data_IF_824151876572
#
_entry.id   IF_824151876572
#
_cell.length_a   1.000
_cell.length_b   1.000
_cell.length_c   1.000
_cell.angle_alpha   90.00
_cell.angle_beta   90.00
_cell.angle_gamma   90.00
#
_symmetry.space_group_name_H-M   'P 1'
#
loop_
_entity.id
_entity.type
_entity.pdbx_description
1 polymer ?
#
# COMPACT_ATOMS: atom_id res chain seq x y z
N UNK A 1 -39.46 71.00 -18.96
CA UNK A 1 -39.06 70.61 -17.93
C UNK A 1 -38.95 68.46 -17.88
N UNK A 2 -38.16 68.27 -18.20
CA UNK A 2 -38.04 66.59 -18.38
C UNK A 2 -37.29 66.01 -17.32
N UNK A 3 -37.70 65.51 -16.04
CA UNK A 3 -37.19 64.78 -15.04
C UNK A 3 -36.67 62.77 -15.69
N UNK A 4 -35.48 63.22 -15.89
CA UNK A 4 -34.61 62.15 -16.27
C UNK A 4 -34.49 61.18 -14.80
N UNK A 5 -35.68 60.01 -14.33
CA UNK A 5 -34.98 58.99 -13.67
C UNK A 5 -34.29 58.06 -14.12
N UNK A 6 -32.89 57.91 -13.16
CA UNK A 6 -31.91 56.60 -13.22
C UNK A 6 -32.42 55.81 -12.18
N UNK A 7 -32.20 54.66 -12.88
CA UNK A 7 -32.73 53.49 -12.04
C UNK A 7 -31.40 53.13 -12.14
N UNK A 8 -30.91 53.28 -10.73
CA UNK A 8 -29.97 52.61 -10.35
C UNK A 8 -29.95 50.57 -10.20
N UNK A 9 -29.45 50.33 -10.98
CA UNK A 9 -29.42 48.34 -10.60
C UNK A 9 -28.34 47.80 -10.07
N UNK A 10 -28.47 47.46 -8.86
CA UNK A 10 -27.59 47.06 -7.86
C UNK A 10 -28.05 45.51 -7.93
N UNK A 11 -26.93 45.09 -8.51
CA UNK A 11 -26.16 43.83 -8.93
C UNK A 11 -25.31 43.21 -7.76
N UNK A 12 -26.53 42.35 -6.98
CA UNK A 12 -25.77 41.50 -5.73
C UNK A 12 -25.32 40.55 -6.20
N UNK A 13 -23.39 40.46 -6.36
CA UNK A 13 -23.06 39.57 -6.29
C UNK A 13 -22.93 38.92 -4.95
N UNK A 14 -23.84 37.66 -5.13
CA UNK A 14 -23.40 36.75 -3.98
C UNK A 14 -22.25 36.17 -4.19
N UNK A 15 -21.19 36.81 -3.15
CA UNK A 15 -19.70 35.96 -2.74
C UNK A 15 -20.80 34.43 -1.90
N UNK A 16 -20.55 33.50 -2.40
CA UNK A 16 -20.47 32.44 -1.83
C UNK A 16 -19.11 32.00 -1.20
N UNK A 17 -19.03 33.03 -0.44
CA UNK A 17 -17.73 32.71 0.61
C UNK A 17 -17.55 31.40 0.99
N UNK A 18 -16.85 30.52 0.34
CA UNK A 18 -16.61 28.80 0.89
C UNK A 18 -15.91 29.25 2.15
N UNK A 19 -17.06 29.28 3.24
CA UNK A 19 -16.30 29.23 4.56
C UNK A 19 -15.47 27.71 4.38
N UNK A 20 -14.23 27.69 5.50
CA UNK A 20 -13.42 27.06 5.48
C UNK A 20 -14.01 26.45 6.42
N UNK A 21 -14.71 25.15 7.33
CA UNK A 21 -15.43 24.44 8.15
C UNK A 21 -14.35 24.41 9.15
N UNK A 22 -14.49 24.61 9.99
CA UNK A 22 -13.51 24.57 11.46
C UNK A 22 -14.37 23.23 12.21
N UNK A 23 -15.32 22.56 11.39
CA UNK A 23 -15.52 21.95 12.49
C UNK A 23 -14.42 20.26 11.90
N UNK A 24 -14.19 19.12 13.41
CA UNK A 24 -14.29 18.13 13.33
C UNK A 24 -14.95 17.15 12.43
N UNK A 25 -14.16 16.09 11.59
CA UNK A 25 -14.98 14.88 10.93
C UNK A 25 -15.41 13.86 11.67
N UNK A 26 -16.40 13.11 12.46
CA UNK A 26 -16.49 12.88 12.50
C UNK A 26 -16.29 10.90 12.25
N UNK A 27 -15.86 10.63 12.98
CA UNK A 27 -15.21 9.08 12.29
C UNK A 27 -15.89 7.95 13.10
N UNK A 28 -15.89 6.65 12.59
CA UNK A 28 -16.21 5.61 13.04
C UNK A 28 -15.19 4.26 12.72
N UNK A 29 -14.67 3.50 14.08
CA UNK A 29 -13.64 2.53 13.22
C UNK A 29 -13.56 1.23 14.03
N UNK A 30 -12.82 0.38 13.82
CA UNK A 30 -11.98 -0.28 14.75
C UNK A 30 -10.51 -0.33 15.18
N UNK A 31 -10.65 -0.53 16.67
CA UNK A 31 -9.13 0.46 16.64
C UNK A 31 -8.82 -1.14 17.88
N UNK A 32 -7.44 -1.15 17.94
CA UNK A 32 -6.56 -1.73 19.06
C UNK A 32 -6.40 -0.82 19.75
N UNK A 33 -6.19 -1.08 21.30
CA UNK A 33 -6.46 -0.37 22.25
C UNK A 33 -5.26 -0.43 23.40
N UNK A 34 -4.80 -1.90 23.05
CA UNK A 34 -3.15 -2.30 23.63
C UNK A 34 -2.60 -2.83 22.23
N UNK A 35 -1.30 -3.40 22.46
CA UNK A 35 -0.46 -4.17 21.25
C UNK A 35 -1.14 -5.75 21.02
N UNK A 36 -1.07 -6.09 22.22
CA UNK A 36 -1.77 -7.39 22.19
C UNK A 36 -3.41 -7.84 22.25
N UNK A 37 -4.25 -6.43 22.22
CA UNK A 37 -5.49 -6.51 22.30
C UNK A 37 -6.43 -7.08 20.64
N UNK A 38 -7.64 -7.26 20.76
CA UNK A 38 -8.60 -7.13 19.44
C UNK A 38 -8.82 -5.84 19.36
N UNK A 39 -9.04 -5.94 17.73
CA UNK A 39 -9.56 -5.02 17.08
C UNK A 39 -11.11 -4.37 17.72
N UNK A 40 -12.12 -3.37 18.70
CA UNK A 40 -13.25 -2.98 18.87
C UNK A 40 -13.27 -1.42 18.00
N UNK A 41 -14.97 -1.88 18.26
CA UNK A 41 -15.14 -0.42 17.45
C UNK A 41 -14.99 0.80 18.34
N UNK A 42 -14.53 1.62 18.05
CA UNK A 42 -14.28 3.29 18.16
C UNK A 42 -14.64 4.19 17.42
N UNK A 43 -14.86 5.43 17.98
CA UNK A 43 -15.36 6.09 17.71
C UNK A 43 -14.61 7.82 18.20
N UNK A 44 -14.58 8.01 17.15
CA UNK A 44 -13.24 9.25 16.95
C UNK A 44 -13.18 10.39 16.21
N UNK A 45 -12.31 11.34 15.98
CA UNK A 45 -12.66 12.57 14.89
C UNK A 45 -11.28 13.20 14.34
N UNK A 46 -11.55 12.64 12.97
CA UNK A 46 -10.58 13.49 11.76
C UNK A 46 -10.54 15.31 12.08
N UNK A 47 -9.33 15.70 11.79
CA UNK A 47 -9.02 16.94 11.34
C UNK A 47 -10.11 17.71 10.59
N UNK A 48 -10.48 18.98 10.77
CA UNK A 48 -11.57 19.92 9.30
C UNK A 48 -10.89 19.53 7.93
N UNK A 49 -11.37 19.60 6.91
CA UNK A 49 -10.99 19.27 5.41
C UNK A 49 -10.42 20.50 5.16
N UNK A 50 -9.38 20.39 5.28
CA UNK A 50 -8.41 22.12 4.89
C UNK A 50 -8.78 22.43 3.04
N UNK A 51 -7.82 23.60 2.80
CA UNK A 51 -8.06 23.90 1.20
C UNK A 51 -7.89 22.91 0.01
N UNK A 52 -6.51 21.73 0.61
CA UNK A 52 -6.04 20.97 -0.43
C UNK A 52 -6.56 19.64 -0.44
N UNK A 53 -7.86 19.00 0.96
CA UNK A 53 -7.59 18.10 1.68
C UNK A 53 -9.36 17.57 0.25
N UNK A 54 -9.36 16.01 0.41
CA UNK A 54 -10.30 15.47 0.23
C UNK A 54 -11.15 14.36 1.57
N UNK A 55 -12.58 14.85 1.71
CA UNK A 55 -13.31 13.76 2.12
C UNK A 55 -13.55 12.38 1.35
N UNK A 56 -13.13 11.21 2.01
CA UNK A 56 -13.56 10.26 1.16
C UNK A 56 -14.34 8.81 1.97
N UNK A 57 -15.63 8.97 1.94
CA UNK A 57 -16.34 7.76 2.24
C UNK A 57 -15.41 6.44 1.93
N UNK A 58 -15.21 5.68 3.36
CA UNK A 58 -14.32 4.09 2.54
C UNK A 58 -15.55 3.01 2.67
N UNK A 59 -15.06 2.94 1.13
CA UNK A 59 -16.09 1.52 1.14
C UNK A 59 -15.64 0.25 1.22
N UNK A 60 -14.03 -0.23 0.79
CA UNK A 60 -13.28 -1.44 0.89
C UNK A 60 -12.21 -1.09 1.54
N UNK A 61 -11.34 -1.50 2.50
CA UNK A 61 -10.26 -1.43 3.15
C UNK A 61 -9.55 -2.71 3.42
N UNK A 62 -8.16 -3.27 2.37
CA UNK A 62 -7.23 -4.24 2.64
C UNK A 62 -6.73 -4.93 3.71
N UNK A 63 -6.34 -6.20 3.90
CA UNK A 63 -5.93 -6.64 5.13
C UNK A 63 -4.35 -6.23 5.11
N UNK A 64 -3.53 -5.73 5.56
CA UNK A 64 -2.15 -6.31 5.01
C UNK A 64 -1.48 -7.06 6.56
N UNK A 65 -0.51 -7.35 6.21
CA UNK A 65 0.80 -7.93 7.52
C UNK A 65 1.35 -7.08 8.32
N UNK A 66 1.43 -5.72 7.50
CA UNK A 66 1.99 -4.51 7.85
C UNK A 66 1.06 -4.07 9.10
N UNK A 67 -0.67 -4.13 8.62
CA UNK A 67 -1.29 -3.84 10.24
C UNK A 67 -1.09 -4.18 10.84
N UNK A 68 -0.84 -5.17 11.00
CA UNK A 68 -0.88 -6.54 12.44
C UNK A 68 0.99 -6.48 13.14
N UNK A 69 1.55 -5.98 12.36
CA UNK A 69 3.12 -5.81 12.93
C UNK A 69 3.27 -4.28 13.30
N UNK A 70 2.57 -3.09 13.07
CA UNK A 70 2.56 -1.80 13.16
C UNK A 70 1.46 -1.51 14.33
N UNK A 71 0.41 -2.32 14.25
CA UNK A 71 -0.66 -2.18 15.05
C UNK A 71 -0.07 -2.73 16.24
N UNK A 72 0.66 -4.06 16.95
CA UNK A 72 1.32 -4.69 17.67
C UNK A 72 2.55 -3.65 18.01
N UNK A 73 3.21 -2.82 17.15
CA UNK A 73 4.12 -2.47 17.84
C UNK A 73 5.13 -3.18 17.69
N UNK A 74 5.21 -4.25 16.74
CA UNK A 74 6.51 -4.78 16.62
C UNK A 74 7.51 -4.33 15.76
N UNK A 75 7.52 -3.14 14.96
CA UNK A 75 8.77 -2.75 14.43
C UNK A 75 9.00 -0.91 15.21
N UNK A 76 8.21 -0.48 16.25
CA UNK A 76 8.32 0.72 17.09
C UNK A 76 6.72 0.97 18.01
N UNK A 77 7.06 1.27 19.11
CA UNK A 77 5.61 1.76 20.05
C UNK A 77 4.88 2.48 19.49
N UNK A 78 3.68 1.99 19.93
CA UNK A 78 2.61 2.58 19.29
C UNK A 78 1.72 3.39 20.47
N UNK A 79 1.07 4.42 19.76
CA UNK A 79 -0.46 5.23 20.72
C UNK A 79 -1.51 4.29 20.63
N UNK A 80 -2.01 3.84 21.31
CA UNK A 80 -3.25 4.07 21.63
C UNK A 80 -4.53 4.37 22.08
N UNK A 81 -5.83 4.80 21.63
CA UNK A 81 -6.45 3.49 20.41
C UNK A 81 -6.10 4.18 19.00
N UNK A 82 -5.78 2.82 18.23
CA UNK A 82 -5.22 2.76 16.86
C UNK A 82 -6.03 2.11 16.40
N UNK A 83 -6.81 2.81 15.23
CA UNK A 83 -6.94 2.51 14.01
C UNK A 83 -5.97 2.03 12.95
N UNK A 84 -5.99 1.38 12.27
CA UNK A 84 -5.00 0.79 11.43
C UNK A 84 -5.64 0.56 10.11
N UNK A 85 -5.12 0.64 8.56
CA UNK A 85 -5.43 0.02 6.93
C UNK A 85 -4.69 1.11 6.17
N UNK A 86 -4.53 0.84 5.50
CA UNK A 86 -3.79 1.48 4.53
C UNK A 86 -3.73 0.66 3.02
N UNK A 87 -4.62 0.30 2.73
CA UNK A 87 -5.14 0.10 1.05
C UNK A 87 -6.38 0.05 1.09
N UNK A 88 -6.70 1.35 1.04
CA UNK A 88 -8.24 2.50 1.45
C UNK A 88 -8.54 2.46 -0.43
N UNK A 89 -9.79 2.17 -0.31
CA UNK A 89 -10.74 2.46 -1.64
C UNK A 89 -12.02 3.22 -1.12
N UNK A 90 -12.64 4.40 -1.90
CA UNK A 90 -13.84 5.21 -1.62
C UNK A 90 -14.49 6.37 -2.31
N UNK A 91 -15.18 6.48 -1.88
CA UNK A 91 -15.73 7.84 -2.43
C UNK A 91 -15.51 9.24 -1.99
N UNK A 92 -15.27 9.65 -2.94
CA UNK A 92 -14.83 11.07 -2.61
C UNK A 92 -16.62 12.09 -2.30
N UNK A 93 -16.93 12.49 -1.30
CA UNK A 93 -17.94 13.46 -0.74
C UNK A 93 -17.98 15.09 -0.40
N UNK A 94 -16.57 15.40 0.18
CA UNK A 94 -15.98 16.66 -0.05
C UNK A 94 -14.71 16.77 -1.08
N UNK A 95 -14.65 18.38 -0.92
CA UNK A 95 -12.90 18.47 -1.26
C UNK A 95 -12.80 20.09 -1.05
N UNK A 96 -11.68 20.62 -0.60
CA UNK A 96 -11.50 21.77 -0.59
C UNK A 96 -11.51 22.15 -1.59
N UNK A 97 -11.50 23.82 -1.31
CA UNK A 97 -11.26 25.07 -1.92
C UNK A 97 -10.01 25.10 -3.08
N UNK A 98 -8.99 24.59 -3.09
CA UNK A 98 -7.83 24.30 -3.83
C UNK A 98 -7.99 22.99 -4.59
N UNK A 99 -8.54 22.09 -4.41
CA UNK A 99 -8.64 20.50 -4.84
C UNK A 99 -8.65 20.72 -6.64
N UNK A 100 -8.23 19.89 -6.92
CA UNK A 100 -8.05 20.26 -8.50
C UNK A 100 -8.10 18.71 -9.19
N UNK A 101 -7.85 17.38 -8.64
CA UNK A 101 -7.22 16.64 -9.07
C UNK A 101 -8.46 15.96 -8.35
N UNK A 102 -9.41 16.30 -7.88
CA UNK A 102 -10.83 15.12 -7.20
C UNK A 102 -12.13 16.36 -7.41
N UNK A 103 -12.94 15.83 -7.77
CA UNK A 103 -14.65 15.88 -7.72
C UNK A 103 -15.29 14.96 -6.63
N UNK A 104 -16.24 15.89 -5.88
CA UNK A 104 -17.44 14.93 -5.47
C UNK A 104 -17.91 13.91 -6.29
N UNK A 105 -17.88 12.60 -6.01
CA UNK A 105 -18.64 11.35 -6.57
C UNK A 105 -17.49 10.74 -6.89
N UNK A 106 -16.24 11.25 -7.49
CA UNK A 106 -14.93 10.30 -8.35
C UNK A 106 -14.50 9.54 -6.66
N UNK A 107 -13.95 8.17 -7.72
CA UNK A 107 -13.25 7.02 -6.57
C UNK A 107 -12.00 7.83 -6.14
N UNK A 108 -11.66 7.39 -5.08
CA UNK A 108 -9.80 7.97 -4.86
C UNK A 108 -9.38 6.66 -3.53
N UNK A 109 -8.27 6.40 -3.74
CA UNK A 109 -7.32 5.63 -3.08
C UNK A 109 -6.40 6.56 -2.20
N UNK A 110 -6.17 5.25 -0.91
CA UNK A 110 -5.12 6.17 -0.43
C UNK A 110 -4.39 4.84 0.16
N UNK A 111 -3.21 4.92 0.14
CA UNK A 111 -2.15 4.00 -0.25
C UNK A 111 -1.27 4.29 1.44
N UNK A 112 0.05 3.74 2.05
CA UNK A 112 0.80 3.97 2.71
C UNK A 112 1.24 4.92 3.48
N UNK A 113 0.83 6.35 2.75
CA UNK A 113 1.09 7.73 3.35
C UNK A 113 -0.17 8.73 3.50
N UNK A 114 -0.44 9.83 4.23
CA UNK A 114 -1.39 10.80 3.59
C UNK A 114 -0.45 12.30 3.79
N UNK A 115 1.12 12.09 4.29
CA UNK A 115 1.65 13.76 4.23
C UNK A 115 3.00 13.52 3.83
N UNK A 116 3.87 14.58 3.83
CA UNK A 116 5.09 15.01 3.37
C UNK A 116 5.59 16.34 3.50
N UNK A 117 6.72 16.87 3.27
CA UNK A 117 7.16 18.44 3.48
C UNK A 117 7.04 18.85 2.05
N UNK A 118 6.91 17.88 1.12
CA UNK A 118 6.69 18.02 -0.47
C UNK A 118 7.68 19.24 -0.87
N UNK A 119 8.50 19.61 -0.72
CA UNK A 119 9.47 20.49 -1.15
C UNK A 119 11.19 20.07 -0.73
N UNK A 120 11.56 18.81 -0.36
CA UNK A 120 13.41 18.25 -0.37
C UNK A 120 12.62 17.58 -1.75
N UNK A 121 14.37 16.98 -1.83
CA UNK A 121 14.75 16.74 -3.26
C UNK A 121 14.31 15.50 -3.58
N UNK A 122 13.70 14.81 -2.54
CA UNK A 122 12.13 13.13 -3.08
C UNK A 122 11.67 13.24 -3.03
N UNK A 123 10.48 14.48 -2.44
CA UNK A 123 9.53 15.18 -2.24
C UNK A 123 8.80 15.81 -4.19
N UNK A 124 10.12 16.27 -4.42
CA UNK A 124 10.13 17.03 -6.11
C UNK A 124 10.32 15.71 -7.27
N UNK A 125 11.12 14.75 -6.76
CA UNK A 125 10.72 13.66 -7.51
C UNK A 125 10.12 12.62 -7.75
N UNK A 126 8.98 12.77 -6.79
CA UNK A 126 7.78 11.88 -6.35
C UNK A 126 8.64 10.79 -5.57
N UNK A 127 9.12 10.66 -4.50
CA UNK A 127 9.50 9.55 -3.95
C UNK A 127 9.30 9.92 -2.50
N UNK A 128 7.86 10.50 -1.86
CA UNK A 128 7.77 11.05 -0.55
C UNK A 128 8.16 10.19 0.17
N UNK A 129 8.49 8.53 0.09
CA UNK A 129 8.12 7.64 1.15
C UNK A 129 9.73 7.79 1.58
N UNK A 130 10.82 8.66 1.04
CA UNK A 130 12.09 9.12 1.45
C UNK A 130 12.57 10.23 2.14
N UNK A 131 11.15 11.58 2.19
CA UNK A 131 11.36 12.74 2.73
C UNK A 131 12.01 12.97 3.87
N UNK A 132 12.70 13.86 3.32
CA UNK A 132 13.94 14.19 4.98
C UNK A 132 13.13 15.05 5.96
N UNK A 133 11.90 15.76 5.84
CA UNK A 133 11.95 16.20 6.81
C UNK A 133 10.52 15.24 7.57
N UNK A 134 10.68 13.88 7.30
CA UNK A 134 9.34 12.96 7.72
C UNK A 134 8.42 12.92 6.92
N UNK A 135 7.74 11.40 6.24
CA UNK A 135 6.63 11.28 5.86
C UNK A 135 5.63 11.03 6.82
N UNK A 136 4.33 11.13 7.13
CA UNK A 136 2.95 10.68 7.77
C UNK A 136 2.96 9.49 7.03
N UNK A 137 2.93 7.94 7.89
CA UNK A 137 2.10 7.24 7.49
C UNK A 137 0.81 7.53 7.83
N UNK A 138 -0.30 6.68 6.59
CA UNK A 138 -1.86 6.17 6.90
C UNK A 138 -2.13 6.18 8.09
N UNK A 139 -1.67 5.68 9.29
CA UNK A 139 -1.48 5.70 10.32
C UNK A 139 -0.46 5.39 11.87
N UNK A 140 -0.65 5.67 12.64
CA UNK A 140 0.65 5.35 13.65
C UNK A 140 1.65 6.72 13.80
N UNK A 141 1.78 7.13 12.79
CA UNK A 141 2.51 8.64 13.32
C UNK A 141 1.77 10.01 13.35
N UNK A 142 2.83 10.21 13.95
CA UNK A 142 1.95 11.73 14.78
C UNK A 142 1.91 12.64 12.87
N UNK A 143 1.01 13.42 12.69
CA UNK A 143 0.56 13.79 11.51
C UNK A 143 1.58 15.33 11.87
N UNK A 144 2.62 16.06 11.49
CA UNK A 144 3.86 16.62 11.42
C UNK A 144 2.76 17.62 10.65
N UNK A 145 2.23 17.56 10.22
CA UNK A 145 1.72 19.17 9.42
C UNK A 145 -0.29 19.14 9.49
N UNK A 146 -0.81 18.32 10.01
CA UNK A 146 -2.51 18.44 10.93
C UNK A 146 -1.90 18.31 12.35
N UNK A 147 -1.92 19.23 12.65
CA UNK A 147 -1.63 19.17 14.23
C UNK A 147 -1.09 18.59 15.62
N UNK A 148 -0.28 17.51 14.71
CA UNK A 148 0.70 16.56 15.53
C UNK A 148 -0.35 15.38 16.00
N UNK A 149 -1.58 15.51 15.77
CA UNK A 149 -2.38 14.18 16.50
C UNK A 149 -1.74 13.01 15.76
N UNK A 150 -2.06 11.38 16.10
CA UNK A 150 -1.68 10.42 15.75
C UNK A 150 -2.44 10.09 14.45
N UNK A 151 -2.37 9.68 13.66
CA UNK A 151 -2.53 9.68 12.02
C UNK A 151 -3.55 8.07 12.37
N UNK A 152 -4.98 7.88 11.68
CA UNK A 152 -5.66 7.41 12.01
C UNK A 152 -6.38 6.10 10.77
N UNK A 153 -5.99 5.30 10.30
CA UNK A 153 -6.28 4.57 9.59
C UNK A 153 -7.75 4.07 8.53
N UNK A 154 -7.63 3.27 7.87
CA UNK A 154 -8.58 3.19 6.98
C UNK A 154 -9.77 1.66 7.41
N UNK A 155 -9.72 1.22 8.36
CA UNK A 155 -10.54 0.32 9.18
C UNK A 155 -11.40 1.30 9.76
N UNK A 156 -11.87 2.30 8.80
CA UNK A 156 -12.91 3.35 9.74
C UNK A 156 -13.83 3.74 7.76
N UNK A 157 -15.07 4.56 8.34
CA UNK A 157 -16.20 4.76 7.48
C UNK A 157 -15.38 6.02 6.82
N UNK A 158 -14.73 6.85 7.30
CA UNK A 158 -14.00 7.82 6.48
C UNK A 158 -12.58 8.29 6.54
N UNK A 159 -11.96 8.88 5.68
CA UNK A 159 -10.53 9.64 6.27
C UNK A 159 -10.50 10.86 5.03
N UNK A 160 -10.06 11.72 5.51
CA UNK A 160 -9.68 13.01 5.42
C UNK A 160 -7.57 13.01 4.72
N UNK A 161 -7.77 13.55 3.75
CA UNK A 161 -6.30 13.52 2.81
C UNK A 161 -6.24 14.68 2.22
N UNK A 162 -4.89 15.31 1.94
CA UNK A 162 -4.30 16.07 0.72
C UNK A 162 -4.45 15.77 -0.26
N UNK A 163 -4.98 15.68 -1.55
CA UNK A 163 -5.36 15.17 -2.82
C UNK A 163 -4.15 14.85 -3.29
N UNK A 164 -2.95 15.17 -2.99
CA UNK A 164 -1.14 14.85 -3.31
C UNK A 164 -1.16 13.27 -2.91
N UNK A 165 -1.93 13.08 -1.74
CA UNK A 165 -2.03 11.67 -1.10
C UNK A 165 -2.75 10.86 -1.37
N UNK A 166 -3.87 10.93 -2.21
CA UNK A 166 -4.87 10.16 -2.59
C UNK A 166 -4.51 9.78 -4.35
N UNK A 167 -5.18 8.93 -4.47
CA UNK A 167 -4.66 8.49 -5.61
C UNK A 167 -6.05 8.14 -6.96
N UNK A 168 -6.20 8.64 -7.98
CA UNK A 168 -7.09 8.29 -8.61
C UNK A 168 -7.39 6.95 -9.00
N UNK A 169 -8.94 6.68 -9.18
CA UNK A 169 -9.20 5.21 -9.41
C UNK A 169 -9.35 5.17 -11.13
N UNK A 170 -8.68 4.67 -12.24
CA UNK A 170 -9.37 4.81 -13.19
C UNK A 170 -10.35 3.80 -13.11
N UNK A 171 -11.37 4.56 -14.48
CA UNK A 171 -13.18 4.00 -14.74
C UNK A 171 -12.61 2.26 -15.25
N UNK A 172 -13.79 2.05 -14.50
CA UNK A 172 -13.88 0.24 -14.95
C UNK A 172 -13.04 -0.52 -14.05
N UNK A 173 -12.55 0.00 -12.51
CA UNK A 173 -11.34 -0.80 -11.92
C UNK A 173 -12.48 -1.39 -10.89
N UNK A 174 -12.02 -2.58 -10.41
CA UNK A 174 -12.50 -3.42 -9.98
C UNK A 174 -12.46 -2.85 -8.12
N UNK A 175 -13.11 -2.23 -7.51
CA UNK A 175 -13.34 -1.24 -6.47
C UNK A 175 -12.97 -2.12 -5.63
N UNK A 176 -13.31 -3.60 -5.50
CA UNK A 176 -12.79 -4.94 -4.61
C UNK A 176 -11.56 -4.93 -4.42
N UNK A 177 -10.76 -4.91 -5.50
CA UNK A 177 -9.51 -5.15 -5.74
C UNK A 177 -8.25 -4.32 -5.62
N UNK A 178 -9.10 -3.15 -5.68
CA UNK A 178 -8.10 -1.87 -6.70
C UNK A 178 -7.00 -1.73 -5.07
N UNK A 179 -8.07 -1.36 -3.79
CA UNK A 179 -7.27 -0.92 -2.29
C UNK A 179 -5.76 -1.51 -2.44
N UNK A 180 -5.57 -2.61 -2.46
CA UNK A 180 -4.41 -3.21 -2.32
C UNK A 180 -3.34 -3.21 -3.24
N UNK A 181 -3.22 -2.55 -4.42
CA UNK A 181 -2.61 -1.98 -5.89
C UNK A 181 -1.20 -1.03 -4.77
N UNK A 182 -2.20 -0.30 -4.08
CA UNK A 182 -1.62 0.91 -3.43
C UNK A 182 -0.95 0.41 -1.72
N UNK A 183 -0.56 -0.74 -1.60
CA UNK A 183 0.40 -1.46 -0.72
C UNK A 183 1.10 -2.52 -1.43
N UNK A 184 0.42 -3.64 -1.56
CA UNK A 184 1.09 -4.96 -2.32
C UNK A 184 1.44 -4.68 -3.64
N UNK A 185 0.63 -3.90 -4.60
CA UNK A 185 0.62 -3.49 -5.67
C UNK A 185 2.17 -2.79 -5.43
N UNK A 186 2.45 -1.45 -5.34
CA UNK A 186 3.23 -0.35 -4.93
C UNK A 186 4.23 -1.51 -4.63
N UNK A 187 4.81 -1.86 -3.76
CA UNK A 187 5.47 -2.53 -2.76
C UNK A 187 6.27 -3.41 -3.93
N UNK A 188 5.55 -4.47 -4.79
CA UNK A 188 6.07 -5.26 -5.59
C UNK A 188 6.05 -4.81 -6.75
N UNK A 189 5.87 -3.79 -7.78
CA UNK A 189 5.96 -3.14 -8.68
C UNK A 189 7.49 -2.12 -8.70
N UNK A 190 7.71 -1.56 -7.67
CA UNK A 190 8.60 -0.48 -7.68
C UNK A 190 10.10 -1.23 -7.94
N UNK A 191 10.07 -1.99 -7.08
CA UNK A 191 11.73 -2.99 -7.07
C UNK A 191 11.82 -3.83 -8.11
N UNK A 192 10.52 -4.04 -8.89
CA UNK A 192 10.77 -4.83 -10.50
C UNK A 192 11.02 -3.93 -11.40
N UNK A 193 10.27 -2.26 -11.33
CA UNK A 193 10.57 -1.58 -12.42
C UNK A 193 12.12 -0.76 -12.61
N UNK A 194 12.86 -0.67 -11.08
CA UNK A 194 13.43 -0.48 -10.16
C UNK A 194 15.10 -1.20 -10.93
N UNK A 195 14.70 -2.76 -10.78
CA UNK A 195 15.63 -3.44 -11.46
C UNK A 195 15.53 -3.66 -12.66
N UNK A 196 14.95 -2.89 -13.61
CA UNK A 196 14.89 -2.71 -15.31
C UNK A 196 14.69 -4.14 -15.57
N UNK A 197 14.27 -4.78 -15.12
CA UNK A 197 13.31 -6.14 -15.71
C UNK A 197 12.90 -6.72 -17.07
N UNK A 198 13.52 -6.93 -17.75
CA UNK A 198 13.13 -6.84 -19.34
C UNK A 198 12.34 -8.46 -19.48
N UNK A 199 12.04 -8.32 -20.86
CA UNK A 199 11.26 -9.40 -21.71
C UNK A 199 12.75 -10.74 -21.46
N UNK A 200 12.33 -11.84 -20.92
CA UNK A 200 13.28 -13.03 -20.95
C UNK A 200 14.18 -13.09 -20.06
N UNK A 201 14.05 -12.08 -19.17
CA UNK A 201 14.96 -12.17 -17.26
C UNK A 201 14.60 -13.33 -16.90
N UNK A 202 15.81 -13.99 -16.14
CA UNK A 202 15.44 -15.00 -15.09
C UNK A 202 14.80 -14.22 -13.73
N UNK A 203 13.86 -14.49 -12.79
CA UNK A 203 13.35 -13.46 -12.30
C UNK A 203 12.35 -14.64 -11.34
N UNK A 204 13.06 -14.52 -10.25
CA UNK A 204 13.07 -15.24 -9.24
C UNK A 204 11.87 -14.70 -8.22
N UNK A 205 11.06 -14.80 -7.26
CA UNK A 205 9.67 -14.55 -6.43
C UNK A 205 9.95 -15.75 -4.76
N UNK A 206 10.68 -15.02 -3.79
CA UNK A 206 10.49 -15.69 -2.62
C UNK A 206 9.35 -15.00 -1.56
N UNK A 207 8.53 -16.10 -1.12
CA UNK A 207 7.15 -16.63 -0.71
C UNK A 207 6.37 -15.51 -1.57
N UNK A 208 5.03 -16.88 -1.51
CA UNK A 208 3.81 -17.00 -2.58
C UNK A 208 2.82 -16.39 -1.89
N UNK A 209 2.73 -15.12 -0.91
CA UNK A 209 1.95 -14.99 -0.31
C UNK A 209 0.91 -13.68 -1.10
N UNK A 210 0.52 -12.29 -0.02
CA UNK A 210 -0.08 -11.53 -0.28
C UNK A 210 0.97 -10.65 -0.87
N UNK A 211 1.73 -10.34 -1.34
CA UNK A 211 2.74 -9.58 -1.96
C UNK A 211 3.45 -10.33 -3.36
N UNK A 212 4.28 -11.94 -3.06
CA UNK A 212 4.10 -13.08 -3.94
C UNK A 212 3.16 -12.75 -5.55
N UNK A 213 2.25 -12.52 -4.84
CA UNK A 213 1.21 -13.67 -6.15
C UNK A 213 1.20 -12.18 -6.67
N UNK A 214 1.18 -10.69 -6.27
CA UNK A 214 1.42 -9.76 -7.17
C UNK A 214 2.31 -9.36 -7.94
N UNK A 215 3.87 -9.81 -7.20
CA UNK A 215 5.45 -9.71 -7.83
C UNK A 215 5.57 -10.69 -9.07
N UNK A 216 4.50 -12.26 -8.95
CA UNK A 216 4.81 -12.51 -10.12
C UNK A 216 3.67 -11.74 -11.41
N UNK A 217 2.52 -11.59 -10.91
CA UNK A 217 1.70 -10.92 -12.02
C UNK A 217 2.26 -9.89 -12.77
N UNK A 218 3.16 -9.01 -11.99
CA UNK A 218 4.06 -7.99 -12.65
C UNK A 218 5.58 -8.64 -13.50
N UNK A 219 5.61 -9.53 -12.81
CA UNK A 219 7.41 -9.99 -13.91
C UNK A 219 6.68 -10.20 -14.53
N UNK A 220 5.73 -11.17 -14.47
CA UNK A 220 5.25 -12.14 -16.04
C UNK A 220 4.75 -11.12 -16.94
N UNK A 221 3.82 -9.86 -16.57
CA UNK A 221 3.44 -9.11 -17.43
C UNK A 221 4.43 -8.41 -18.44
N UNK A 222 5.77 -8.29 -17.92
CA UNK A 222 7.35 -7.66 -18.14
C UNK A 222 7.84 -8.81 -19.35
N UNK A 223 7.16 -9.68 -19.40
CA UNK A 223 7.37 -11.14 -20.42
C UNK A 223 9.06 -11.36 -19.86
N UNK A 224 8.63 -11.73 -17.99
CA UNK A 224 10.23 -12.14 -17.60
C UNK A 224 9.66 -14.03 -17.58
N UNK A 225 10.90 -14.62 -17.09
CA UNK A 225 10.71 -16.00 -17.13
C UNK A 225 10.88 -15.84 -15.58
N UNK A 226 9.62 -16.35 -14.60
CA UNK A 226 9.03 -16.16 -13.54
C UNK A 226 9.75 -17.52 -12.65
N UNK A 227 10.18 -17.83 -11.28
CA UNK A 227 10.77 -18.84 -10.68
C UNK A 227 9.72 -18.62 -9.44
N UNK A 228 8.53 -19.01 -8.77
CA UNK A 228 8.36 -18.92 -7.31
C UNK A 228 9.11 -19.70 -6.46
N UNK A 229 9.53 -19.16 -5.33
CA UNK A 229 10.26 -20.04 -4.47
C UNK A 229 8.94 -19.78 -3.25
N UNK A 230 8.70 -20.99 -3.16
CA UNK A 230 8.16 -21.33 -1.20
C UNK A 230 8.34 -22.39 -0.53
N UNK A 231 7.86 -22.49 0.62
CA UNK A 231 8.08 -23.66 2.05
C UNK A 231 7.09 -24.38 1.44
N UNK A 232 6.14 -24.53 1.18
CA UNK A 232 5.35 -25.61 0.92
C UNK A 232 4.72 -25.74 -0.59
N UNK A 233 4.06 -26.68 -1.03
CA UNK A 233 3.68 -27.17 -2.29
C UNK A 233 2.04 -26.78 -2.46
N UNK A 234 1.40 -26.13 -1.91
CA UNK A 234 -0.55 -25.90 -1.88
C UNK A 234 -0.38 -25.22 -3.02
N UNK A 235 0.63 -24.00 -3.05
CA UNK A 235 0.22 -23.05 -4.44
C UNK A 235 0.76 -23.17 -5.15
N UNK A 236 1.68 -24.48 -5.60
CA UNK A 236 2.03 -24.81 -6.51
C UNK A 236 1.32 -24.25 -8.04
N UNK A 237 -0.12 -25.00 -8.55
CA UNK A 237 -0.60 -24.88 -9.31
C UNK A 237 -0.77 -23.51 -9.76
N UNK A 238 -1.50 -22.56 -8.26
CA UNK A 238 -1.59 -21.37 -9.30
C UNK A 238 -0.50 -20.60 -9.22
N UNK A 239 0.56 -20.40 -8.55
CA UNK A 239 1.77 -19.92 -9.27
C UNK A 239 1.82 -20.21 -10.79
N UNK A 240 1.87 -21.42 -10.90
CA UNK A 240 1.95 -21.84 -12.87
C UNK A 240 0.88 -21.43 -13.59
N UNK A 241 -0.46 -21.63 -13.13
CA UNK A 241 -1.96 -20.65 -13.60
C UNK A 241 -1.52 -19.30 -13.73
N UNK A 242 -0.65 -18.78 -13.00
CA UNK A 242 -0.44 -17.43 -13.15
C UNK A 242 0.59 -16.49 -13.92
N UNK A 243 1.07 -17.98 -14.65
CA UNK A 243 2.23 -17.52 -15.26
C UNK A 243 3.66 -17.77 -14.89
N UNK A 244 3.64 -18.52 -13.87
CA UNK A 244 5.42 -18.40 -13.42
C UNK A 244 6.05 -20.03 -14.07
N UNK A 245 7.44 -19.75 -14.75
CA UNK A 245 7.76 -21.17 -15.10
C UNK A 245 8.00 -22.00 -14.37
N UNK A 246 8.17 -21.92 -13.36
CA UNK A 246 8.66 -22.95 -12.31
C UNK A 246 8.34 -22.36 -10.83
N UNK A 247 8.15 -23.36 -10.49
CA UNK A 247 7.94 -23.14 -8.65
C UNK A 247 8.74 -24.29 -7.91
N UNK A 248 9.43 -23.65 -6.76
CA UNK A 248 10.44 -24.18 -6.24
C UNK A 248 9.95 -24.86 -4.68
N UNK A 249 10.15 -26.05 -4.03
CA UNK A 249 10.17 -25.54 -2.48
C UNK A 249 11.04 -25.66 -2.13
N UNK A 250 11.67 -24.62 -1.54
CA UNK A 250 13.05 -24.28 -0.87
C UNK A 250 13.27 -25.36 0.46
N UNK A 251 12.47 -26.09 0.78
CA UNK A 251 12.37 -27.15 1.68
C UNK A 251 12.94 -28.99 1.27
N UNK A 252 13.01 -28.88 -0.11
CA UNK A 252 12.72 -30.27 -1.45
C UNK A 252 14.73 -29.32 -1.90
N UNK A 253 15.67 -30.16 -1.42
CA UNK A 253 17.21 -29.81 -1.86
C UNK A 253 17.31 -30.42 -3.34
N UNK A 254 16.95 -31.20 -3.89
CA UNK A 254 16.43 -31.49 -4.84
C UNK A 254 15.40 -30.73 -5.70
N UNK A 255 14.78 -29.70 -5.52
CA UNK A 255 14.37 -28.95 -6.45
C UNK A 255 15.43 -27.62 -6.44
N UNK A 256 16.33 -27.27 -5.30
CA UNK A 256 17.39 -26.36 -5.60
C UNK A 256 18.59 -26.81 -6.48
N UNK A 257 18.82 -27.34 -6.67
CA UNK A 257 19.35 -28.17 -7.89
C UNK A 257 19.83 -27.21 -8.89
N UNK A 258 21.13 -26.62 -9.42
CA UNK A 258 21.09 -26.30 -11.12
C UNK A 258 20.42 -24.78 -10.50
N UNK A 259 20.40 -23.87 -9.85
CA UNK A 259 19.83 -22.55 -9.18
C UNK A 259 21.28 -21.86 -8.96
N UNK A 260 22.13 -21.85 -9.10
CA UNK A 260 23.33 -21.56 -8.33
C UNK A 260 23.49 -20.43 -9.66
N UNK A 261 23.70 -18.86 -9.97
CA UNK A 261 23.94 -17.92 -10.87
C UNK A 261 23.32 -18.58 -11.80
N UNK A 262 22.22 -18.14 -11.45
CA UNK A 262 20.81 -18.21 -12.64
C UNK A 262 19.91 -16.82 -12.58
N UNK A 263 19.85 -16.25 -11.66
CA UNK A 263 18.96 -15.16 -11.91
C UNK A 263 19.72 -13.73 -11.84
N UNK A 264 18.72 -12.66 -12.85
CA UNK A 264 19.19 -11.55 -12.67
C UNK A 264 18.39 -10.98 -11.85
N UNK A 265 17.47 -11.15 -11.21
CA UNK A 265 16.82 -10.61 -10.15
C UNK A 265 16.26 -11.40 -9.24
N UNK A 266 16.35 -11.25 -8.14
CA UNK A 266 15.34 -11.79 -7.11
C UNK A 266 14.38 -11.35 -5.85
N UNK A 267 13.14 -11.07 -6.21
CA UNK A 267 12.52 -10.16 -4.96
C UNK A 267 11.90 -10.74 -3.89
N UNK A 268 12.25 -10.81 -2.73
CA UNK A 268 12.08 -11.23 -1.34
C UNK A 268 10.71 -10.62 -0.60
N UNK A 269 9.77 -11.51 -0.45
CA UNK A 269 8.44 -11.19 0.06
C UNK A 269 7.99 -12.18 1.45
N UNK A 270 9.53 -12.46 1.98
CA UNK A 270 8.80 -13.18 2.72
C UNK A 270 8.94 -12.15 4.24
N UNK A 271 7.74 -12.80 5.32
CA UNK A 271 7.73 -11.54 6.40
C UNK A 271 7.91 -12.26 7.92
N UNK A 272 8.75 -12.95 7.54
CA UNK A 272 9.42 -14.02 8.81
C UNK A 272 10.89 -14.11 8.67
N UNK A 273 11.70 -14.35 9.84
CA UNK A 273 13.26 -14.92 9.81
C UNK A 273 13.19 -16.04 8.64
N UNK A 274 14.23 -15.44 7.65
CA UNK A 274 14.70 -16.73 6.82
C UNK A 274 16.81 -16.60 6.53
N UNK A 275 16.68 -17.21 5.88
CA UNK A 275 18.58 -16.86 5.14
C UNK A 275 18.56 -16.21 3.92
N UNK A 276 18.29 -14.99 3.88
CA UNK A 276 18.80 -14.48 2.72
C UNK A 276 20.45 -15.13 1.50
N UNK A 277 20.58 -15.45 2.15
CA UNK A 277 21.88 -15.95 1.56
C UNK A 277 21.76 -17.03 0.50
N UNK A 278 20.87 -18.28 0.61
CA UNK A 278 20.48 -18.95 0.21
C UNK A 278 19.72 -18.22 -1.49
N UNK A 279 19.25 -17.41 -1.33
CA UNK A 279 18.95 -16.84 -2.75
C UNK A 279 20.06 -15.61 -3.08
N UNK A 280 20.46 -15.09 -2.37
CA UNK A 280 22.05 -14.77 -3.21
C UNK A 280 22.97 -14.95 -3.92
N UNK A 281 23.15 -16.89 -3.35
CA UNK A 281 23.68 -17.73 -4.27
C UNK A 281 22.96 -18.31 -5.53
N UNK A 282 21.78 -17.90 -5.68
CA UNK A 282 21.14 -17.85 -7.09
C UNK A 282 21.27 -16.99 -7.66
N UNK A 283 21.55 -15.72 -7.43
CA UNK A 283 21.79 -14.61 -8.85
C UNK A 283 23.33 -15.01 -9.17
N UNK A 284 23.01 -14.11 -10.42
CA UNK A 284 24.16 -14.18 -11.40
C UNK A 284 24.92 -13.00 -10.90
N UNK A 285 26.19 -12.67 -11.91
CA UNK A 285 27.30 -11.76 -11.63
C UNK A 285 26.27 -10.66 -12.16
N UNK A 286 26.53 -9.87 -11.36
CA UNK A 286 25.41 -8.07 -11.01
C UNK A 286 24.12 -8.48 -11.01
N UNK A 287 23.60 -9.41 -10.58
CA UNK A 287 22.61 -9.71 -9.95
C UNK A 287 21.91 -9.26 -9.08
N UNK A 288 20.13 -8.76 -8.37
CA UNK A 288 19.88 -8.08 -7.57
C UNK A 288 19.10 -9.13 -6.82
N UNK A 289 19.09 -8.48 -5.45
CA UNK A 289 17.97 -9.70 -4.06
C UNK A 289 17.33 -8.27 -3.55
N UNK A 290 16.35 -7.07 -3.98
CA UNK A 290 15.59 -6.90 -3.69
C UNK A 290 14.50 -7.58 -2.08
N UNK A 291 14.70 -7.05 -1.07
CA UNK A 291 13.64 -7.45 -0.02
C UNK A 291 13.12 -6.19 0.71
N UNK A 292 11.21 -6.58 0.29
CA UNK A 292 10.03 -5.90 1.08
C UNK A 292 9.37 -6.71 1.83
N UNK A 293 9.43 -7.93 2.01
CA UNK A 293 9.23 -8.88 3.25
C UNK A 293 9.72 -8.11 5.06
N UNK A 294 9.04 -7.26 5.45
CA UNK A 294 9.92 -6.76 6.75
C UNK A 294 9.14 -7.38 7.66
N UNK A 295 10.46 -7.96 8.23
CA UNK A 295 9.55 -8.99 9.36
C UNK A 295 9.81 -8.33 10.93
N UNK A 296 9.79 -8.75 11.87
CA UNK A 296 9.78 -7.92 13.32
C UNK A 296 11.57 -7.91 13.15
N UNK A 297 12.09 -6.63 14.21
CA UNK A 297 13.25 -6.40 13.88
C UNK A 297 14.68 -7.50 14.66
N UNK A 298 14.15 -8.20 15.61
CA UNK A 298 15.02 -9.24 15.63
C UNK A 298 14.92 -10.33 14.60
N UNK A 299 14.11 -10.15 13.84
CA UNK A 299 14.12 -11.46 13.01
C UNK A 299 14.87 -10.64 11.78
N UNK A 300 14.98 -9.71 11.86
CA UNK A 300 16.21 -9.01 10.19
C UNK A 300 17.29 -9.86 9.35
N UNK A 301 17.35 -10.22 8.70
CA UNK A 301 17.72 -11.09 7.55
C UNK A 301 19.32 -10.16 7.59
N UNK A 302 20.28 -11.41 7.40
CA UNK A 302 21.39 -11.00 7.78
C UNK A 302 22.71 -11.69 6.18
N UNK A 303 23.10 -10.21 5.81
CA UNK A 303 23.56 -11.17 4.60
C UNK A 303 25.16 -10.65 4.92
N UNK A 304 25.64 -12.04 4.64
CA UNK A 304 27.24 -12.00 4.41
C UNK A 304 27.88 -11.12 3.60
N UNK A 305 29.03 -10.12 3.55
CA UNK A 305 29.80 -9.96 2.81
C UNK A 305 30.91 -10.79 1.74
N UNK A 306 30.69 -11.97 2.17
CA UNK A 306 31.48 -12.70 0.82
C UNK A 306 30.73 -13.72 0.18
N UNK A 307 29.07 -13.75 0.42
CA UNK A 307 28.29 -14.16 -0.99
C UNK A 307 27.95 -12.81 -2.04
N UNK A 308 28.22 -11.75 -1.93
CA UNK A 308 27.93 -10.60 -2.53
C UNK A 308 29.32 -10.90 -3.62
N UNK A 309 30.02 -11.80 -3.85
CA UNK A 309 31.25 -11.99 -4.76
C UNK A 309 30.17 -12.39 -6.00
N UNK A 310 30.88 -11.22 -7.30
CA UNK A 310 30.26 -11.34 -8.43
C UNK A 310 29.53 -9.79 -9.05
N UNK A 311 29.58 -8.68 -7.79
CA UNK A 311 29.24 -7.62 -7.78
C UNK A 311 27.52 -7.58 -7.53
N UNK A 312 27.30 -8.75 -6.57
CA UNK A 312 25.27 -8.84 -6.51
C UNK A 312 25.15 -7.86 -5.09
N UNK A 313 23.72 -7.31 -5.79
CA UNK A 313 23.53 -6.19 -4.55
C UNK A 313 22.56 -7.09 -3.80
N UNK A 314 22.35 -6.62 -2.52
CA UNK A 314 20.81 -6.75 -1.71
C UNK A 314 20.68 -5.42 -1.27
N UNK A 315 19.47 -4.94 -1.83
CA UNK A 315 18.93 -3.87 -0.89
C UNK A 315 16.95 -3.93 -0.79
N UNK A 316 17.37 -2.92 0.16
CA UNK A 316 15.25 -3.17 0.86
C UNK A 316 14.80 -1.86 0.41
N UNK A 317 13.72 -2.57 -0.36
CA UNK A 317 12.89 -1.71 -0.88
C UNK A 317 11.47 -1.21 0.07
N UNK A 318 11.00 -0.37 -0.07
CA UNK A 318 10.21 0.15 0.97
C UNK A 318 8.81 1.34 0.03
N UNK A 319 7.35 0.78 -0.14
CA UNK A 319 6.72 0.64 -0.57
C UNK A 319 6.56 1.79 -1.99
N UNK A 320 6.50 2.71 -2.48
CA UNK A 320 6.91 3.57 -3.54
C UNK A 320 6.64 5.33 -3.32
N UNK A 321 6.83 5.93 -4.16
CA UNK A 321 5.84 7.49 -4.02
C UNK A 321 4.94 7.35 -4.82
N UNK A 322 4.23 8.89 -4.39
CA UNK A 322 2.95 9.00 -4.62
C UNK A 322 2.55 9.05 -6.94
N UNK A 323 3.64 9.31 -7.24
CA UNK A 323 3.69 9.18 -8.49
C UNK A 323 4.17 7.19 -8.99
N UNK A 324 4.77 7.01 -8.38
CA UNK A 324 4.73 5.47 -8.72
C UNK A 324 3.63 4.95 -8.39
N UNK A 325 2.89 5.34 -7.51
CA UNK A 325 1.48 4.72 -6.93
C UNK A 325 0.73 4.81 -7.81
N UNK A 326 0.63 5.99 -8.26
CA UNK A 326 -0.78 6.30 -9.26
C UNK A 326 -0.54 5.29 -10.65
N UNK A 327 1.32 5.43 -10.52
CA UNK A 327 1.20 4.23 -12.24
C UNK A 327 0.70 3.06 -11.95
N UNK A 328 1.03 2.62 -10.91
CA UNK A 328 1.16 0.96 -10.30
C UNK A 328 -0.28 0.74 -10.50
N UNK A 329 -1.21 1.59 -10.11
CA UNK A 329 -2.53 1.47 -10.03
C UNK A 329 -3.11 1.68 -11.67
N UNK A 330 -3.08 2.70 -12.61
CA UNK A 330 -2.89 2.74 -13.65
C UNK A 330 -3.01 1.41 -14.52
N UNK A 331 -1.34 1.12 -14.32
CA UNK A 331 -1.22 -0.11 -15.19
C UNK A 331 -1.34 -1.47 -14.57
N UNK A 332 -1.61 -1.47 -13.55
CA UNK A 332 -2.57 -2.92 -12.98
C UNK A 332 -4.16 -2.57 -13.64
N UNK A 333 -4.78 -1.44 -13.40
CA UNK A 333 -6.03 -1.63 -14.20
C UNK A 333 -6.09 -1.94 -15.41
N UNK A 334 -5.07 -1.34 -16.80
CA UNK A 334 -5.19 -1.70 -17.71
C UNK A 334 -4.61 -2.81 -17.93
N UNK A 335 -3.94 -3.80 -17.22
CA UNK A 335 -3.88 -5.17 -18.01
C UNK A 335 -4.24 -5.94 -17.02
N UNK A 336 -5.16 -5.17 -15.82
CA UNK A 336 -5.93 -6.85 -15.41
C UNK A 336 -5.82 -7.34 -14.48
N UNK A 337 -4.37 -7.03 -13.83
CA UNK A 337 -3.56 -6.91 -12.54
C UNK A 337 -4.06 -6.84 -11.04
N UNK A 338 -4.81 -8.03 -10.52
CA UNK A 338 -5.38 -7.38 -9.52
C UNK A 338 -4.76 -8.48 -8.48
N UNK A 339 -5.23 -8.21 -7.17
CA UNK A 339 -4.74 -9.13 -6.45
C UNK A 339 -6.31 -10.57 -6.21
N UNK A 340 -5.59 -11.45 -5.95
CA UNK A 340 -7.20 -12.45 -5.37
C UNK A 340 -7.09 -12.21 -3.73
N UNK A 341 -8.96 -11.51 -3.55
CA UNK A 341 -9.01 -11.52 -2.41
C UNK A 341 -10.43 -12.22 -1.99
N UNK A 342 -10.66 -12.47 -0.90
CA UNK A 342 -12.07 -12.23 0.24
C UNK A 342 -12.14 -11.16 0.57
N UNK A 343 -13.62 -10.96 0.24
CA UNK A 343 -14.36 -9.68 0.99
C UNK A 343 -14.49 -10.21 2.21
N UNK A 344 -14.79 -9.57 3.27
CA UNK A 344 -15.21 -9.84 5.00
C UNK A 344 -16.10 -8.49 5.66
N UNK A 345 -16.62 -9.02 6.45
CA UNK A 345 -17.69 -8.07 7.05
C UNK A 345 -16.46 -7.46 7.85
N UNK A 346 -16.53 -6.40 8.19
CA UNK A 346 -15.22 -5.59 9.58
C UNK A 346 -15.35 -6.71 10.86
N UNK A 347 -16.56 -6.95 11.32
CA UNK A 347 -16.35 -8.29 12.52
C UNK A 347 -16.11 -9.23 12.70
N UNK A 348 -15.36 -9.31 11.44
CA UNK A 348 -14.25 -10.62 10.74
C UNK A 348 -12.60 -10.16 11.19
N UNK A 349 -12.67 -9.44 11.37
CA UNK A 349 -11.38 -9.02 11.03
C UNK A 349 -9.97 -9.28 12.29
N UNK A 350 -10.78 -10.05 13.93
CA UNK A 350 -9.91 -10.33 14.44
C UNK A 350 -9.48 -11.85 14.04
N UNK A 351 -10.37 -12.91 13.20
CA UNK A 351 -10.27 -13.84 12.92
C UNK A 351 -9.45 -13.73 11.67
N UNK A 352 -9.55 -12.78 10.35
CA UNK A 352 -8.81 -12.65 9.47
C UNK A 352 -7.53 -11.99 9.76
N UNK A 353 -7.30 -11.37 10.73
CA UNK A 353 -5.74 -11.16 11.32
C UNK A 353 -5.19 -12.81 12.37
N UNK A 354 -6.01 -13.59 12.25
CA UNK A 354 -5.14 -14.50 13.24
C UNK A 354 -5.30 -15.46 12.22
N UNK A 355 -5.81 -15.73 10.73
CA UNK A 355 -5.85 -16.32 9.45
C UNK A 355 -4.11 -15.73 8.61
N UNK A 356 -4.36 -14.74 8.88
CA UNK A 356 -3.32 -13.53 8.28
C UNK A 356 -1.54 -14.38 9.01
N UNK A 357 -1.47 -13.93 9.96
CA UNK A 357 -0.79 -14.67 11.10
C UNK A 357 -0.17 -16.04 10.72
N UNK A 358 -1.28 -17.15 10.95
CA UNK A 358 -1.13 -18.36 10.55
C UNK A 358 -0.67 -18.76 9.07
N UNK A 359 -0.91 -17.64 8.25
CA UNK A 359 -0.66 -17.85 6.46
C UNK A 359 -2.00 -18.92 5.71
N UNK A 360 -2.99 -19.03 6.53
CA UNK A 360 -4.06 -19.34 6.35
C UNK A 360 -4.76 -18.39 4.83
N UNK A 361 -4.73 -17.37 4.95
CA UNK A 361 -5.03 -16.62 3.99
C UNK A 361 -5.03 -17.29 2.83
N UNK A 362 -6.14 -16.83 1.81
CA UNK A 362 -5.35 -17.29 0.49
C UNK A 362 -5.43 -15.81 -0.79
N UNK A 363 -4.32 -15.45 -0.15
CA UNK A 363 -3.43 -14.30 -1.20
C UNK A 363 -3.99 -13.23 -0.16
N UNK A 364 -5.16 -12.29 -0.49
CA UNK A 364 -5.40 -10.82 0.50
C UNK A 364 -7.35 -10.48 1.51
N UNK A 365 -7.26 -10.62 2.26
CA UNK A 365 -8.40 -10.39 2.72
C UNK A 365 -9.07 -8.56 2.31
N UNK A 366 -9.82 -8.22 1.97
CA UNK A 366 -10.35 -7.17 2.02
C UNK A 366 -11.75 -6.85 2.84
N UNK A 367 -11.92 -5.76 3.79
CA UNK A 367 -13.22 -5.30 4.32
C UNK A 367 -14.10 -4.52 3.50
N UNK A 368 -15.56 -5.19 3.35
CA UNK A 368 -16.33 -4.39 2.95
C UNK A 368 -16.89 -3.39 4.47
N UNK A 369 -16.41 -1.75 3.84
CA UNK A 369 -16.58 -0.69 5.21
C UNK A 369 -18.06 -0.38 5.11
N UNK A 370 -19.28 -1.03 4.69
CA UNK A 370 -20.93 -1.16 4.51
C UNK A 370 -21.24 -1.77 5.22
N UNK A 371 -20.55 -2.46 6.15
CA UNK A 371 -20.83 -4.15 7.26
C UNK A 371 -20.20 -3.17 8.89
N UNK A 372 -19.46 -1.88 8.92
CA UNK A 372 -19.50 -0.92 9.84
C UNK A 372 -21.02 -0.09 10.30
N UNK A 373 -21.57 -0.79 11.40
CA UNK A 373 -22.68 -0.08 11.61
C UNK A 373 -22.62 0.42 12.78
#
# INVERSE_FOLDING_TARGET
>A
MKRLILILAATILSLNGFTQTTERISSKGYALYTADGELKSYDFTRHPIGENDILIETLYCGVCHSDIHQGRGDWSPQSYPLVVGHEIVGRVTQVGSNVTKFKVGDYAGVGCMVSSCRHCEYCDTGEEQYCLHGRVLTYGDKDLYHGNEISQGGYSNNMVVDEHFAVTIPEGADIEKVGPLMCAGITTYSPIMHAGIKRGDKVGVAGFGGLGHMAVQYAVALGAEVTVFDITDEKRDEALTMGAVRYVNVRNDKELEGLSNTFRFILSTIPSAYDPMLYVNMLKVDGDLAIVGMPAAKDAPVVSALGLRGRRKVWFSVIGGMRETQETVNYSVSHGIYPRVEVIPIQQINEAWKNVVAGKVHFRYVIDMKSLK
#
